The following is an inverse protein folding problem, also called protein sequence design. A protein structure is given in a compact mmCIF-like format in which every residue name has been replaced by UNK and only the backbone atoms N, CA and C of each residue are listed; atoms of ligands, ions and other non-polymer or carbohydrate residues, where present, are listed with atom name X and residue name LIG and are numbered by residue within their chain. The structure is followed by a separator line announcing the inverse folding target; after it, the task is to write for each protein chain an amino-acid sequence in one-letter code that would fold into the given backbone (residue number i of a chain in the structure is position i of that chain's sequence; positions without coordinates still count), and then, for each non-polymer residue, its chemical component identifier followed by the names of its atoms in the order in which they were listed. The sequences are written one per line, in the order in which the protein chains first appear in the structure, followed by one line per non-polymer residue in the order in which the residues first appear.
data_IF_874111176042
#
_entry.id   IF_874111176042
#
_cell.length_a   1.000
_cell.length_b   1.000
_cell.length_c   1.000
_cell.angle_alpha   90.00
_cell.angle_beta   90.00
_cell.angle_gamma   90.00
#
_symmetry.space_group_name_H-M   'P 1'
#
loop_
_entity.id
_entity.type
_entity.pdbx_description
1 polymer ?
#
# COMPACT_ATOMS: atom_id res chain seq x y z
N UNK A 1 -25.18 -40.45 17.87
CA UNK A 1 -25.55 -40.74 16.16
C UNK A 1 -24.09 -41.14 15.28
N UNK A 2 -24.04 -42.49 14.88
CA UNK A 2 -23.05 -43.05 14.11
C UNK A 2 -22.73 -42.81 13.02
N UNK A 3 -21.88 -42.57 12.13
CA UNK A 3 -21.17 -41.95 11.10
C UNK A 3 -20.57 -42.88 10.26
N UNK A 4 -20.84 -43.90 10.45
CA UNK A 4 -20.20 -45.10 9.38
C UNK A 4 -21.26 -45.65 7.95
N UNK A 5 -21.67 -44.49 7.19
CA UNK A 5 -21.62 -45.23 6.15
C UNK A 5 -21.33 -43.85 4.90
N UNK A 6 -20.53 -44.05 3.70
CA UNK A 6 -20.25 -42.98 2.71
C UNK A 6 -21.35 -42.90 1.46
N UNK A 7 -21.75 -42.03 1.61
CA UNK A 7 -22.94 -41.37 0.65
C UNK A 7 -22.50 -40.83 -0.75
N UNK A 8 -22.35 -41.79 -1.59
CA UNK A 8 -21.96 -41.72 -3.32
C UNK A 8 -22.29 -40.44 -3.71
N UNK A 9 -21.79 -39.32 -3.87
CA UNK A 9 -21.83 -37.81 -4.94
C UNK A 9 -20.92 -38.39 -6.16
N UNK A 10 -21.91 -38.27 -7.02
CA UNK A 10 -21.19 -38.47 -8.50
C UNK A 10 -21.85 -36.36 -8.74
N UNK A 11 -20.70 -36.09 -8.53
CA UNK A 11 -20.61 -34.86 -9.62
C UNK A 11 -19.80 -34.67 -10.74
N UNK A 12 -19.82 -35.39 -11.86
CA UNK A 12 -19.35 -35.23 -12.97
C UNK A 12 -19.51 -33.53 -13.17
N UNK A 13 -18.39 -32.76 -13.82
CA UNK A 13 -18.40 -31.51 -14.17
C UNK A 13 -18.24 -31.71 -16.45
N UNK A 14 -19.21 -31.45 -16.94
CA UNK A 14 -19.69 -31.95 -17.66
C UNK A 14 -19.15 -30.72 -18.72
N UNK A 15 -17.88 -30.80 -19.85
CA UNK A 15 -17.26 -29.76 -20.68
C UNK A 15 -18.25 -29.86 -21.69
N UNK A 16 -19.08 -28.81 -22.50
CA UNK A 16 -19.10 -28.63 -23.67
C UNK A 16 -18.97 -27.04 -24.30
N UNK A 17 -18.64 -26.81 -25.31
CA UNK A 17 -17.91 -25.81 -26.26
C UNK A 17 -19.33 -25.21 -27.02
N UNK A 18 -19.83 -24.11 -26.98
CA UNK A 18 -20.30 -23.39 -28.42
C UNK A 18 -19.36 -21.61 -28.38
N UNK A 19 -18.93 -22.65 -29.95
CA UNK A 19 -18.10 -21.04 -30.69
C UNK A 19 -19.77 -20.47 -31.46
N UNK A 20 -19.16 -18.88 -31.67
CA UNK A 20 -19.63 -18.31 -32.69
C UNK A 20 -20.11 -16.78 -31.59
N UNK A 21 -19.50 -15.73 -32.71
CA UNK A 21 -19.04 -15.04 -34.04
C UNK A 21 -18.85 -13.86 -33.51
N UNK A 22 -17.83 -13.06 -34.47
CA UNK A 22 -17.49 -11.61 -34.63
C UNK A 22 -18.82 -10.83 -34.97
N UNK A 23 -18.63 -9.60 -34.18
CA UNK A 23 -19.16 -8.01 -34.41
C UNK A 23 -18.08 -7.14 -34.63
N UNK A 24 -17.31 -6.44 -35.87
CA UNK A 24 -16.59 -5.48 -35.86
C UNK A 24 -17.40 -4.30 -34.92
N UNK A 25 -16.57 -3.18 -34.42
CA UNK A 25 -17.10 -1.96 -34.65
C UNK A 25 -15.88 -1.26 -34.36
N UNK A 26 -15.65 -0.23 -35.57
CA UNK A 26 -14.59 0.64 -35.83
C UNK A 26 -14.87 2.29 -34.53
N UNK A 27 -13.61 2.24 -34.02
CA UNK A 27 -14.01 3.61 -32.97
C UNK A 27 -12.67 4.26 -34.14
N UNK A 28 -12.74 5.61 -33.96
CA UNK A 28 -11.77 6.48 -33.84
C UNK A 28 -10.66 6.72 -33.20
N UNK A 29 -9.08 6.45 -33.90
CA UNK A 29 -7.92 6.64 -33.42
C UNK A 29 -7.95 8.31 -32.81
N UNK A 30 -7.54 9.28 -31.95
CA UNK A 30 -7.30 10.22 -31.90
C UNK A 30 -5.79 10.00 -31.55
N UNK A 31 -5.19 10.94 -32.03
CA UNK A 31 -3.55 10.82 -32.09
C UNK A 31 -3.15 11.35 -30.54
N UNK A 32 -2.01 10.43 -30.47
CA UNK A 32 -1.11 10.67 -29.27
C UNK A 32 0.24 11.50 -29.40
N UNK A 33 -0.37 12.61 -28.15
CA UNK A 33 0.81 14.09 -28.34
C UNK A 33 2.03 12.88 -27.92
N UNK A 34 3.15 13.12 -28.34
CA UNK A 34 4.22 12.90 -27.84
C UNK A 34 4.51 13.91 -26.66
N UNK A 35 4.93 13.75 -25.41
CA UNK A 35 5.76 14.34 -24.35
C UNK A 35 7.27 14.52 -25.09
N UNK A 36 7.45 15.92 -25.21
CA UNK A 36 8.10 16.40 -25.22
C UNK A 36 9.73 17.07 -24.14
N UNK A 37 10.80 16.28 -24.03
CA UNK A 37 11.44 16.25 -22.41
C UNK A 37 12.52 17.39 -23.21
N UNK A 38 12.70 18.13 -22.64
CA UNK A 38 13.28 19.69 -21.96
C UNK A 38 13.75 20.00 -23.44
N UNK A 39 13.76 21.13 -24.46
CA UNK A 39 14.53 21.78 -25.20
C UNK A 39 15.03 22.97 -24.91
N UNK A 40 16.33 23.33 -25.18
CA UNK A 40 17.49 24.17 -24.33
C UNK A 40 16.29 25.74 -25.02
N UNK A 41 16.51 26.45 -24.05
CA UNK A 41 16.25 28.16 -24.42
C UNK A 41 17.43 28.75 -24.01
N UNK A 42 18.35 29.40 -24.92
CA UNK A 42 19.71 30.53 -24.71
C UNK A 42 18.62 32.14 -24.84
N UNK A 43 19.31 33.00 -24.17
CA UNK A 43 19.35 34.21 -24.34
C UNK A 43 18.03 35.20 -24.34
N UNK A 44 17.70 35.58 -23.56
CA UNK A 44 17.08 37.26 -23.88
C UNK A 44 18.10 37.85 -22.72
N UNK A 45 19.08 39.04 -23.23
CA UNK A 45 19.06 40.01 -22.74
C UNK A 45 17.78 41.16 -22.23
N UNK A 46 17.81 41.94 -21.70
CA UNK A 46 17.56 43.19 -22.17
C UNK A 46 18.10 44.34 -20.73
N UNK A 47 17.99 45.38 -21.51
CA UNK A 47 19.27 46.83 -20.32
C UNK A 47 18.19 47.42 -19.45
N UNK A 48 19.02 48.11 -18.43
CA UNK A 48 18.73 49.51 -18.26
C UNK A 48 18.30 49.32 -16.55
N UNK A 49 18.80 50.01 -15.19
CA UNK A 49 19.52 51.20 -14.90
C UNK A 49 19.58 51.68 -13.67
N UNK A 50 19.94 52.23 -13.34
CA UNK A 50 20.43 53.33 -11.78
C UNK A 50 20.43 52.15 -10.80
N UNK A 51 21.86 52.53 -10.07
CA UNK A 51 21.36 53.70 -9.00
C UNK A 51 22.42 53.18 -6.93
N UNK A 52 23.75 53.65 -6.90
CA UNK A 52 24.12 53.98 -5.63
C UNK A 52 24.78 52.22 -5.22
N UNK A 53 25.91 52.43 -4.90
CA UNK A 53 26.89 53.41 -4.15
C UNK A 53 26.73 53.11 -2.71
N UNK A 54 28.24 52.89 -2.27
CA UNK A 54 28.91 52.35 -0.80
C UNK A 54 29.43 50.89 -0.43
N UNK A 55 30.36 51.66 0.09
CA UNK A 55 32.17 51.05 0.36
C UNK A 55 31.75 49.85 1.94
N UNK A 56 32.30 48.97 1.64
CA UNK A 56 32.39 48.40 3.51
C UNK A 56 32.49 46.60 3.55
N UNK A 57 34.04 46.52 4.09
CA UNK A 57 33.98 45.26 4.51
C UNK A 57 33.52 43.68 4.28
N UNK A 58 34.69 42.69 4.60
CA UNK A 58 35.14 41.33 5.32
C UNK A 58 33.33 40.75 5.63
N UNK A 59 33.65 39.75 4.85
CA UNK A 59 32.31 39.24 5.83
C UNK A 59 32.50 37.43 5.36
N UNK A 60 33.13 36.35 5.66
CA UNK A 60 33.68 34.92 5.42
C UNK A 60 32.16 34.39 4.86
N UNK A 61 32.56 33.31 3.37
CA UNK A 61 31.27 32.36 2.82
C UNK A 61 30.98 31.20 3.55
N UNK A 62 30.46 31.66 4.79
CA UNK A 62 29.99 29.99 5.41
C UNK A 62 28.84 29.54 4.74
N UNK A 63 28.93 28.57 3.91
CA UNK A 63 27.83 27.87 3.08
C UNK A 63 26.25 28.03 3.52
N UNK A 64 25.61 28.76 3.18
CA UNK A 64 24.06 28.65 3.30
C UNK A 64 23.26 27.25 2.85
N UNK A 65 22.93 26.67 4.36
CA UNK A 65 21.93 25.76 4.09
C UNK A 65 20.72 26.54 3.13
N UNK A 66 20.64 25.76 2.39
CA UNK A 66 19.08 25.56 1.29
C UNK A 66 17.70 25.46 2.35
N UNK A 67 17.08 26.30 2.71
CA UNK A 67 15.73 26.11 3.25
C UNK A 67 14.54 26.44 2.23
N UNK A 68 13.76 25.42 1.97
CA UNK A 68 12.06 25.67 1.26
C UNK A 68 11.31 25.23 2.01
N UNK A 69 10.45 25.74 1.10
CA UNK A 69 8.48 25.20 2.64
C UNK A 69 7.85 24.58 1.36
N UNK A 70 7.46 23.23 2.01
CA UNK A 70 6.41 22.29 1.44
C UNK A 70 5.06 22.33 2.42
N UNK A 71 4.19 22.82 1.50
CA UNK A 71 2.97 22.92 2.45
C UNK A 71 2.98 23.47 3.70
N UNK A 72 3.53 24.99 3.48
CA UNK A 72 3.67 25.84 5.11
C UNK A 72 4.84 25.51 5.44
N UNK A 73 5.63 23.68 5.78
CA UNK A 73 6.65 23.81 6.42
C UNK A 73 8.22 24.03 6.34
N UNK A 74 8.55 24.86 6.48
CA UNK A 74 10.57 25.13 6.59
C UNK A 74 10.98 23.86 7.21
N UNK A 75 11.66 23.32 5.46
CA UNK A 75 12.68 22.25 5.79
C UNK A 75 13.94 22.80 5.76
N UNK A 76 14.94 22.12 5.82
CA UNK A 76 16.14 22.52 5.82
C UNK A 76 17.13 21.55 5.15
N UNK A 77 17.82 21.13 4.11
CA UNK A 77 18.80 20.43 3.52
C UNK A 77 19.99 20.59 4.65
N UNK A 78 20.49 19.55 5.32
CA UNK A 78 21.71 19.30 5.76
C UNK A 78 22.32 18.48 5.14
N UNK A 79 23.79 18.93 4.02
CA UNK A 79 24.15 18.24 3.25
C UNK A 79 25.49 17.20 4.71
N UNK A 80 25.82 16.17 3.91
CA UNK A 80 26.68 15.24 4.94
C UNK A 80 28.18 16.16 4.93
N UNK A 81 28.08 16.45 6.49
CA UNK A 81 29.91 17.29 6.14
C UNK A 81 31.27 16.17 6.37
N UNK A 82 32.06 15.95 5.40
CA UNK A 82 32.81 15.20 5.09
C UNK A 82 33.65 15.25 6.01
N UNK A 83 34.41 14.26 6.79
CA UNK A 83 34.77 14.31 8.50
C UNK A 83 36.30 14.85 8.17
N UNK A 84 36.73 15.83 8.71
CA UNK A 84 38.32 15.58 9.06
C UNK A 84 38.33 15.92 10.84
N UNK A 85 38.78 14.66 10.99
CA UNK A 85 39.02 14.09 12.62
C UNK A 85 40.56 15.10 12.59
N UNK A 86 40.54 15.84 13.64
CA UNK A 86 41.68 16.07 14.88
C UNK A 86 40.88 17.19 15.85
N UNK A 87 41.01 17.04 17.00
CA UNK A 87 41.66 16.42 17.78
C UNK A 87 41.69 16.83 19.41
N UNK A 88 41.29 16.27 20.07
CA UNK A 88 41.60 16.64 21.63
C UNK A 88 41.66 16.05 22.68
N UNK A 89 43.12 15.95 23.51
CA UNK A 89 43.37 15.37 24.70
C UNK A 89 44.34 14.50 24.91
N UNK A 90 45.42 14.47 25.14
CA UNK A 90 46.22 13.97 26.26
C UNK A 90 47.90 12.50 25.81
N UNK A 91 49.06 13.27 25.55
CA UNK A 91 49.78 11.81 26.36
C UNK A 91 50.94 11.78 25.61
N UNK A 92 51.84 12.55 26.01
CA UNK A 92 53.16 12.27 26.03
C UNK A 92 54.48 12.01 25.12
N UNK A 93 55.20 12.85 24.64
CA UNK A 93 56.37 12.13 24.17
C UNK A 93 56.84 10.66 23.57
N UNK A 94 58.13 11.82 22.54
CA UNK A 94 59.06 10.58 22.12
C UNK A 94 59.31 11.19 20.57
N UNK A 95 60.38 11.50 20.33
CA UNK A 95 61.22 11.33 19.18
C UNK A 95 60.87 11.33 18.10
N UNK A 96 61.59 12.50 16.66
CA UNK A 96 62.54 12.46 15.42
C UNK A 96 62.36 11.12 14.84
N UNK A 97 62.12 12.12 13.41
CA UNK A 97 62.79 11.57 12.23
C UNK A 97 62.40 10.69 11.15
N UNK A 98 62.35 11.17 10.06
CA UNK A 98 62.80 10.92 8.68
C UNK A 98 62.02 10.00 8.04
N UNK A 99 61.55 9.86 6.85
CA UNK A 99 62.59 10.04 5.30
C UNK A 99 61.17 10.60 4.16
N UNK A 100 62.53 11.26 3.17
CA UNK A 100 62.12 11.94 2.12
C UNK A 100 61.25 10.70 0.97
N UNK A 101 60.55 11.51 0.06
CA UNK A 101 60.16 11.01 -1.12
C UNK A 101 61.03 10.30 -1.91
N UNK A 102 60.00 9.56 -3.07
CA UNK A 102 61.02 9.50 -4.19
C UNK A 102 60.15 8.62 -5.53
N UNK A 103 60.16 9.11 -6.53
CA UNK A 103 59.05 9.27 -7.59
C UNK A 103 58.94 8.40 -8.44
N UNK A 104 57.78 8.29 -9.13
CA UNK A 104 57.56 7.20 -10.60
C UNK A 104 58.21 6.57 -11.00
N UNK A 105 56.92 5.70 -11.42
CA UNK A 105 56.86 4.67 -12.40
C UNK A 105 55.26 4.38 -12.40
N UNK A 106 54.68 5.01 -14.23
CA UNK A 106 53.23 4.32 -14.75
C UNK A 106 53.26 3.34 -14.93
N UNK A 107 52.87 2.44 -14.37
CA UNK A 107 52.17 1.02 -15.28
C UNK A 107 50.61 1.21 -15.65
N UNK A 108 50.59 1.12 -16.60
CA UNK A 108 49.02 0.87 -17.49
C UNK A 108 48.57 -0.42 -16.62
N UNK A 109 47.59 0.00 -15.97
CA UNK A 109 47.03 -2.10 -15.48
C UNK A 109 46.29 -2.23 -16.83
N UNK A 110 47.21 -3.49 -16.53
CA UNK A 110 46.28 -4.61 -17.90
C UNK A 110 44.85 -5.06 -17.27
N UNK A 111 44.34 -4.71 -18.75
CA UNK A 111 43.10 -5.22 -19.11
C UNK A 111 43.13 -6.76 -18.12
N UNK A 112 42.61 -7.05 -17.28
CA UNK A 112 41.84 -7.99 -16.11
C UNK A 112 40.98 -8.97 -17.30
N UNK A 113 41.68 -9.62 -17.63
CA UNK A 113 40.95 -10.94 -18.29
C UNK A 113 40.07 -11.37 -17.16
N UNK A 114 38.69 -10.77 -16.49
CA UNK A 114 37.63 -11.64 -15.55
C UNK A 114 38.32 -12.83 -16.19
N UNK A 115 38.17 -14.40 -15.63
CA UNK A 115 38.81 -15.34 -15.76
C UNK A 115 37.11 -15.98 -15.43
N UNK A 116 36.62 -16.90 -16.34
CA UNK A 116 35.39 -17.72 -15.99
C UNK A 116 35.38 -18.60 -15.16
N UNK A 117 36.28 -18.65 -14.64
CA UNK A 117 36.38 -19.98 -12.89
C UNK A 117 35.93 -18.72 -12.17
N UNK A 118 36.15 -17.94 -11.93
CA UNK A 118 35.71 -16.65 -10.98
C UNK A 118 33.98 -16.06 -11.15
N UNK A 119 33.97 -16.40 -12.04
CA UNK A 119 32.35 -16.15 -12.51
C UNK A 119 31.10 -17.41 -12.12
N UNK A 120 31.73 -18.37 -12.01
CA UNK A 120 31.07 -19.80 -12.25
C UNK A 120 30.75 -20.08 -10.44
N UNK A 121 31.96 -19.81 -9.99
CA UNK A 121 32.42 -19.62 -8.21
C UNK A 121 31.52 -19.08 -7.60
N UNK A 122 31.00 -18.01 -7.92
CA UNK A 122 30.65 -16.44 -7.95
C UNK A 122 28.51 -17.11 -8.01
N UNK A 123 28.51 -17.61 -9.12
CA UNK A 123 27.47 -17.90 -9.37
C UNK A 123 26.70 -19.23 -8.40
N UNK A 124 27.49 -20.00 -8.43
CA UNK A 124 27.69 -21.48 -7.34
C UNK A 124 27.11 -20.77 -5.80
N UNK A 125 28.00 -19.59 -5.32
CA UNK A 125 27.51 -19.48 -4.45
C UNK A 125 26.45 -18.32 -4.00
N UNK A 126 26.10 -18.04 -5.20
CA UNK A 126 24.91 -16.91 -4.83
C UNK A 126 23.79 -17.72 -5.20
N UNK A 127 23.72 -19.17 -5.46
CA UNK A 127 22.54 -20.08 -6.03
C UNK A 127 22.47 -21.07 -4.70
N UNK A 128 24.09 -21.27 -3.94
CA UNK A 128 23.60 -21.82 -2.82
C UNK A 128 23.27 -20.95 -1.36
N UNK A 129 23.13 -19.80 -1.46
CA UNK A 129 22.36 -19.06 -0.22
C UNK A 129 21.19 -18.56 -1.07
N UNK A 130 20.74 -18.36 -2.22
CA UNK A 130 19.28 -18.45 -2.83
C UNK A 130 18.37 -19.54 -2.35
N UNK A 131 18.91 -20.84 -2.29
CA UNK A 131 17.93 -21.83 -2.10
C UNK A 131 17.90 -22.35 -1.05
N UNK A 132 19.12 -21.72 0.23
CA UNK A 132 18.46 -22.62 1.66
C UNK A 132 17.22 -22.22 2.07
N UNK A 133 16.64 -23.76 2.74
CA UNK A 133 15.62 -23.51 3.26
C UNK A 133 15.67 -22.57 4.98
N UNK A 134 14.56 -21.97 5.18
CA UNK A 134 14.38 -21.09 6.49
C UNK A 134 15.48 -21.74 7.63
N UNK A 135 15.46 -23.04 7.73
CA UNK A 135 15.91 -23.44 9.07
C UNK A 135 17.46 -23.35 9.05
N UNK A 136 17.76 -23.31 7.88
CA UNK A 136 19.57 -23.14 7.44
C UNK A 136 19.92 -22.12 7.32
N UNK A 137 18.86 -21.00 6.78
CA UNK A 137 19.12 -19.59 6.45
C UNK A 137 19.21 -18.49 7.55
N UNK A 138 18.28 -19.02 8.20
CA UNK A 138 17.41 -18.49 9.65
C UNK A 138 16.70 -18.82 10.73
N UNK A 139 17.68 -20.24 11.16
CA UNK A 139 17.32 -20.36 12.34
C UNK A 139 16.61 -20.33 13.13
N UNK A 140 16.90 -18.57 13.76
CA UNK A 140 16.23 -18.25 14.69
C UNK A 140 14.67 -17.86 14.34
N UNK A 141 14.77 -17.52 12.99
CA UNK A 141 13.08 -16.96 12.83
C UNK A 141 12.76 -18.11 12.81
N UNK A 142 13.03 -19.64 12.07
CA UNK A 142 12.45 -21.10 11.72
C UNK A 142 12.06 -21.52 13.37
N UNK A 143 12.75 -21.15 14.21
CA UNK A 143 12.35 -21.75 15.75
C UNK A 143 11.10 -20.77 15.97
N UNK A 144 10.97 -19.36 15.38
CA UNK A 144 9.71 -18.47 16.36
C UNK A 144 8.90 -19.10 15.50
N UNK A 145 8.64 -19.58 14.25
CA UNK A 145 7.87 -19.76 13.38
C UNK A 145 7.06 -20.92 13.98
N UNK A 146 7.76 -22.23 14.47
CA UNK A 146 7.23 -23.19 14.54
C UNK A 146 6.49 -22.90 16.09
N UNK A 147 7.32 -21.99 16.94
CA UNK A 147 6.69 -21.91 18.31
C UNK A 147 5.26 -20.96 18.06
N UNK A 148 5.17 -20.38 16.94
CA UNK A 148 3.87 -19.86 16.37
C UNK A 148 2.83 -20.49 16.14
N UNK A 149 3.52 -21.78 15.56
CA UNK A 149 2.42 -22.74 15.11
C UNK A 149 1.77 -23.51 16.09
N UNK A 150 3.19 -24.15 17.00
CA UNK A 150 2.31 -24.68 18.54
C UNK A 150 1.90 -24.48 19.55
N UNK A 151 1.55 -22.34 19.76
CA UNK A 151 0.99 -21.52 20.08
C UNK A 151 -1.17 -22.10 19.40
N UNK A 152 -0.34 -21.58 17.71
CA UNK A 152 -2.07 -21.85 17.21
C UNK A 152 -2.87 -22.96 17.51
N UNK A 153 -2.01 -24.25 17.40
CA UNK A 153 -2.17 -25.56 17.30
C UNK A 153 -2.92 -26.07 18.82
N UNK A 154 -2.26 -25.56 20.17
CA UNK A 154 -2.58 -25.32 21.16
C UNK A 154 -3.24 -24.76 22.06
N UNK A 155 -3.67 -23.06 21.18
CA UNK A 155 -4.47 -22.49 21.88
C UNK A 155 -5.83 -22.13 21.41
N UNK A 156 -7.02 -21.82 21.92
CA UNK A 156 -8.12 -21.53 21.50
C UNK A 156 -8.48 -19.90 21.62
N UNK A 157 -8.27 -19.62 20.04
CA UNK A 157 -8.31 -18.73 19.07
C UNK A 157 -9.46 -17.78 19.13
N UNK A 158 -10.04 -16.61 19.72
CA UNK A 158 -11.48 -16.43 19.73
C UNK A 158 -11.22 -14.81 19.16
N UNK A 159 -9.62 -14.44 18.48
CA UNK A 159 -9.98 -13.09 18.01
C UNK A 159 -10.67 -13.15 16.82
N UNK A 160 -12.03 -12.21 16.82
CA UNK A 160 -12.87 -12.47 15.87
C UNK A 160 -12.82 -12.23 14.34
N UNK A 161 -11.10 -11.42 14.29
CA UNK A 161 -10.62 -10.97 12.75
C UNK A 161 -9.99 -11.84 12.62
N UNK A 162 -9.34 -13.12 13.19
CA UNK A 162 -8.29 -14.04 12.77
C UNK A 162 -9.16 -15.33 12.13
N UNK A 163 -8.24 -15.93 11.35
CA UNK A 163 -8.49 -17.14 10.59
C UNK A 163 -7.48 -18.35 10.22
N UNK A 164 -7.64 -19.28 9.97
CA UNK A 164 -6.72 -20.31 9.84
C UNK A 164 -7.10 -20.28 8.04
N UNK A 165 -6.10 -20.09 7.33
CA UNK A 165 -6.14 -20.26 5.44
C UNK A 165 -5.67 -21.83 5.17
N UNK A 166 -6.24 -22.28 4.18
CA UNK A 166 -5.68 -23.44 3.51
C UNK A 166 -4.58 -23.58 3.03
N UNK A 167 -4.20 -24.69 3.06
CA UNK A 167 -3.04 -24.45 2.05
C UNK A 167 -2.24 -24.31 1.03
N UNK A 168 -3.28 -24.34 -0.03
CA UNK A 168 -3.06 -23.98 -1.02
C UNK A 168 -2.92 -22.69 -1.08
N UNK A 169 -3.56 -21.60 -0.01
CA UNK A 169 -3.52 -20.21 -0.43
C UNK A 169 -1.81 -20.16 0.18
N UNK A 170 -1.13 -21.08 1.25
CA UNK A 170 -0.08 -20.33 1.57
C UNK A 170 1.07 -20.72 0.75
N UNK A 171 0.87 -21.80 0.23
CA UNK A 171 1.58 -22.18 -0.84
C UNK A 171 1.81 -21.00 -2.49
N UNK A 172 0.49 -20.41 -2.26
CA UNK A 172 0.56 -19.48 -3.22
C UNK A 172 1.32 -18.40 -2.85
N UNK A 173 1.00 -18.09 -1.81
CA UNK A 173 1.47 -16.62 -0.94
C UNK A 173 2.94 -16.50 -1.25
N UNK A 174 3.89 -17.71 -0.57
CA UNK A 174 5.41 -18.27 -0.92
C UNK A 174 5.57 -18.96 -1.68
N UNK A 175 5.12 -17.71 -3.26
CA UNK A 175 5.94 -18.43 -4.34
C UNK A 175 6.51 -17.66 -5.16
N UNK A 176 7.01 -17.73 -6.60
CA UNK A 176 7.85 -16.81 -7.33
C UNK A 176 7.49 -15.91 -7.38
N UNK A 177 5.92 -16.23 -7.73
CA UNK A 177 5.03 -14.81 -8.38
C UNK A 177 5.46 -13.04 -7.30
N UNK A 178 5.86 -13.63 -6.50
CA UNK A 178 6.53 -12.38 -5.75
C UNK A 178 7.88 -11.45 -6.27
N UNK A 179 8.09 -12.25 -7.12
CA UNK A 179 9.58 -12.04 -8.05
C UNK A 179 8.73 -10.81 -9.03
N UNK A 180 7.61 -10.59 -9.86
CA UNK A 180 6.89 -10.63 -10.30
C UNK A 180 6.43 -8.82 -10.31
N UNK A 181 7.29 -7.69 -11.03
CA UNK A 181 6.76 -5.60 -10.98
C UNK A 181 5.84 -6.00 -12.27
N UNK A 182 4.38 -5.54 -11.76
CA UNK A 182 3.60 -5.94 -12.59
C UNK A 182 2.54 -4.52 -12.60
N UNK A 183 3.00 -3.48 -12.44
CA UNK A 183 2.35 -2.04 -12.07
C UNK A 183 1.53 -1.51 -13.39
N UNK A 184 0.19 -1.25 -13.29
CA UNK A 184 -1.01 -1.06 -13.95
C UNK A 184 -2.06 -2.38 -14.41
N UNK A 185 -3.00 -2.19 -14.98
CA UNK A 185 -4.01 -3.39 -14.97
C UNK A 185 -3.30 -4.74 -16.06
N UNK A 186 -3.81 -5.37 -15.73
CA UNK A 186 -4.03 -6.83 -16.93
C UNK A 186 -4.45 -6.13 -18.44
N UNK A 187 -3.50 -6.11 -19.39
CA UNK A 187 -3.31 -5.64 -20.94
C UNK A 187 -3.04 -4.62 -21.09
N UNK A 188 -2.69 -3.54 -19.94
CA UNK A 188 -2.01 -1.90 -19.41
C UNK A 188 -1.09 -2.00 -18.54
N UNK A 189 0.14 -2.80 -19.16
CA UNK A 189 1.37 -2.86 -17.94
C UNK A 189 2.05 -1.73 -18.35
N UNK A 190 2.78 -1.66 -17.52
CA UNK A 190 4.50 -0.48 -17.75
C UNK A 190 5.09 -1.33 -17.82
N UNK A 191 5.45 -2.59 -17.49
CA UNK A 191 6.76 -3.91 -17.45
C UNK A 191 6.15 -5.13 -18.73
N UNK A 192 7.12 -5.36 -19.29
CA UNK A 192 6.83 -6.61 -19.90
C UNK A 192 7.22 -8.00 -19.09
N UNK A 193 6.49 -9.05 -20.03
CA UNK A 193 6.92 -10.50 -19.01
C UNK A 193 5.34 -10.89 -18.54
N UNK A 194 4.18 -10.22 -18.58
CA UNK A 194 3.33 -10.13 -17.86
C UNK A 194 2.59 -11.53 -17.91
N UNK A 195 2.42 -11.72 -18.95
CA UNK A 195 1.09 -12.89 -19.42
C UNK A 195 0.55 -13.66 -18.74
N UNK A 196 1.12 -13.93 -17.40
CA UNK A 196 0.61 -15.18 -16.46
C UNK A 196 0.39 -14.28 -15.27
N UNK A 197 0.63 -13.29 -14.90
CA UNK A 197 0.44 -12.13 -14.03
C UNK A 197 -1.10 -11.52 -14.26
N UNK A 198 -1.13 -11.51 -15.49
CA UNK A 198 -2.39 -10.88 -16.06
C UNK A 198 -3.47 -12.06 -16.20
N UNK A 199 -2.87 -13.33 -16.32
CA UNK A 199 -4.27 -14.40 -16.45
C UNK A 199 -4.75 -14.61 -14.62
N UNK A 200 -3.87 -14.76 -14.17
CA UNK A 200 -3.83 -14.92 -12.45
C UNK A 200 -4.74 -13.32 -12.07
N UNK A 201 -4.18 -12.49 -12.44
CA UNK A 201 -5.19 -11.35 -11.87
C UNK A 201 -6.94 -11.65 -12.34
N UNK A 202 -7.03 -11.41 -14.10
CA UNK A 202 -7.91 -11.56 -14.26
C UNK A 202 -8.58 -12.57 -13.98
N UNK A 203 -8.68 -13.92 -13.46
CA UNK A 203 -8.69 -15.08 -12.31
C UNK A 203 -9.56 -14.86 -11.57
N UNK A 204 -8.92 -13.88 -11.29
CA UNK A 204 -9.13 -12.99 -9.37
C UNK A 204 -10.59 -12.37 -9.45
N UNK A 205 -10.22 -11.45 -10.24
CA UNK A 205 -11.48 -10.67 -10.78
C UNK A 205 -12.73 -11.36 -10.67
N UNK A 206 -13.00 -12.08 -11.40
CA UNK A 206 -14.10 -13.24 -11.80
C UNK A 206 -14.44 -13.83 -10.83
N UNK A 207 -13.52 -14.49 -10.28
CA UNK A 207 -13.50 -15.40 -8.99
C UNK A 207 -14.13 -14.61 -8.02
N UNK A 208 -13.66 -13.19 -7.94
CA UNK A 208 -14.11 -12.33 -6.75
C UNK A 208 -15.75 -11.58 -6.91
N UNK A 209 -16.26 -11.51 -8.14
CA UNK A 209 -17.93 -11.21 -8.87
C UNK A 209 -18.59 -12.37 -8.49
N UNK A 210 -17.53 -14.01 -8.91
CA UNK A 210 -18.56 -15.03 -8.70
C UNK A 210 -19.03 -15.23 -7.22
N UNK A 211 -17.95 -14.86 -6.14
CA UNK A 211 -18.31 -15.85 -5.58
C UNK A 211 -19.10 -14.28 -4.14
N UNK A 212 -19.21 -13.08 -4.88
CA UNK A 212 -20.41 -12.37 -4.43
C UNK A 212 -21.93 -12.68 -4.79
N UNK A 213 -21.40 -13.23 -6.12
CA UNK A 213 -23.15 -13.63 -7.05
C UNK A 213 -23.63 -12.15 -7.83
N UNK A 214 -22.18 -11.29 -8.01
CA UNK A 214 -22.29 -10.10 -8.84
C UNK A 214 -22.39 -10.32 -10.17
N UNK A 215 -23.34 -9.56 -10.89
CA UNK A 215 -23.16 -8.89 -12.41
C UNK A 215 -21.84 -8.53 -12.90
N UNK A 216 -21.06 -8.78 -13.77
CA UNK A 216 -20.30 -8.04 -14.03
C UNK A 216 -20.36 -6.75 -15.42
N UNK A 217 -21.68 -6.84 -15.59
CA UNK A 217 -21.87 -5.64 -16.06
C UNK A 217 -22.34 -4.13 -15.05
N UNK A 218 -22.55 -4.54 -14.11
CA UNK A 218 -23.28 -3.90 -12.92
C UNK A 218 -21.76 -3.73 -11.85
N UNK A 219 -20.76 -4.42 -11.40
CA UNK A 219 -19.91 -4.57 -10.54
C UNK A 219 -18.51 -4.70 -11.37
N UNK A 220 -17.48 -4.30 -10.70
CA UNK A 220 -16.49 -4.02 -11.20
C UNK A 220 -15.35 -4.41 -9.89
N UNK A 221 -14.30 -5.05 -9.73
CA UNK A 221 -13.23 -5.64 -8.15
C UNK A 221 -12.06 -4.66 -8.82
N UNK A 222 -11.29 -4.09 -8.37
CA UNK A 222 -9.67 -4.14 -7.90
C UNK A 222 -9.26 -4.71 -6.97
N UNK A 223 -7.95 -6.04 -7.05
CA UNK A 223 -8.01 -6.97 -5.90
C UNK A 223 -6.75 -6.63 -5.55
N UNK A 224 -5.95 -5.52 -5.99
CA UNK A 224 -4.53 -5.07 -5.66
C UNK A 224 -4.43 -4.38 -4.55
N UNK A 225 -5.45 -3.85 -3.74
CA UNK A 225 -5.10 -2.72 -2.51
C UNK A 225 -4.71 -3.68 -1.36
N UNK A 226 -3.46 -3.70 -0.66
CA UNK A 226 -2.70 -4.48 -0.27
C UNK A 226 -3.44 -5.23 1.71
N UNK A 227 -4.24 -4.48 1.85
CA UNK A 227 -5.16 -4.64 3.15
C UNK A 227 -6.22 -3.47 3.01
N UNK A 228 -7.19 -4.03 4.24
CA UNK A 228 -8.23 -3.33 4.29
C UNK A 228 -8.28 -1.81 4.69
N UNK A 229 -7.34 -1.23 5.00
CA UNK A 229 -6.74 0.12 5.25
C UNK A 229 -6.41 0.83 4.26
N UNK A 230 -5.99 0.43 3.59
CA UNK A 230 -4.72 0.88 2.43
C UNK A 230 -6.79 1.08 1.54
N UNK A 231 -7.16 -0.07 1.29
CA UNK A 231 -8.57 -0.28 0.29
C UNK A 231 -9.36 0.75 0.49
N UNK A 232 -9.99 1.01 1.84
CA UNK A 232 -10.97 2.10 2.53
C UNK A 232 -10.22 3.83 2.09
N UNK A 233 -8.72 3.84 2.23
CA UNK A 233 -7.75 4.93 1.54
C UNK A 233 -8.23 5.35 0.10
N UNK A 234 -7.57 4.08 -0.64
CA UNK A 234 -8.01 3.92 -2.36
C UNK A 234 -9.50 5.07 -2.69
N UNK A 235 -10.46 3.78 -1.80
CA UNK A 235 -11.81 5.01 -2.00
C UNK A 235 -11.85 5.97 -2.26
N UNK A 236 -11.40 6.23 -0.60
CA UNK A 236 -11.42 7.75 -0.74
C UNK A 236 -10.58 8.48 -1.41
N UNK A 237 -9.42 8.44 -1.48
CA UNK A 237 -8.56 9.38 -2.64
C UNK A 237 -9.16 9.50 -3.89
N UNK A 238 -10.21 8.21 -4.50
CA UNK A 238 -10.13 7.72 -5.38
C UNK A 238 -11.72 9.12 -5.75
N UNK A 239 -12.58 8.72 -4.87
CA UNK A 239 -13.93 9.78 -4.87
C UNK A 239 -13.93 11.43 -3.80
N UNK A 240 -12.90 11.60 -3.80
CA UNK A 240 -12.94 12.35 -2.18
C UNK A 240 -11.66 13.26 -2.57
N UNK A 241 -11.95 15.18 -2.62
CA UNK A 241 -10.61 16.05 -2.23
C UNK A 241 -10.18 16.17 -0.90
N UNK A 242 -9.12 16.04 -0.65
CA UNK A 242 -8.77 16.68 0.93
C UNK A 242 -9.75 17.44 1.48
N UNK A 243 -9.79 17.52 2.69
CA UNK A 243 -11.20 17.92 3.78
C UNK A 243 -12.76 17.41 2.95
N UNK A 244 -12.85 16.69 1.90
CA UNK A 244 -14.28 16.63 2.08
C UNK A 244 -14.41 15.21 3.06
N UNK A 245 -15.83 15.84 3.34
CA UNK A 245 -16.53 14.95 4.64
C UNK A 245 -16.66 13.17 4.39
N UNK A 246 -16.50 12.62 5.38
CA UNK A 246 -17.13 11.15 5.82
C UNK A 246 -17.18 11.15 6.70
N UNK A 247 -18.23 10.11 7.48
CA UNK A 247 -19.21 9.64 8.24
C UNK A 247 -19.35 8.13 8.19
N UNK A 248 -18.67 7.44 9.24
CA UNK A 248 -18.59 6.39 10.01
C UNK A 248 -18.80 5.89 11.35
N UNK A 249 -19.02 4.67 11.82
CA UNK A 249 -19.55 4.27 13.02
C UNK A 249 -18.38 4.90 14.11
N UNK A 250 -18.66 5.45 15.14
CA UNK A 250 -17.38 5.43 16.11
C UNK A 250 -16.80 4.03 16.45
N UNK A 251 -14.97 3.71 16.80
CA UNK A 251 -14.31 2.23 17.38
C UNK A 251 -14.81 2.29 18.49
N UNK A 252 -15.23 3.03 19.31
CA UNK A 252 -16.29 2.60 21.31
C UNK A 252 -17.51 2.00 20.77
N UNK A 253 -18.55 2.47 20.07
CA UNK A 253 -19.72 2.00 19.06
C UNK A 253 -19.01 0.74 18.39
N UNK A 254 -18.13 0.24 17.71
CA UNK A 254 -17.66 -0.72 17.06
C UNK A 254 -17.67 -1.00 15.59
N UNK A 255 -16.81 0.49 15.41
CA UNK A 255 -16.31 1.09 14.31
C UNK A 255 -14.32 0.45 14.14
N UNK A 256 -14.16 1.02 12.66
CA UNK A 256 -13.20 0.66 12.19
C UNK A 256 -12.29 1.97 12.63
N UNK A 257 -10.68 2.02 13.07
CA UNK A 257 -10.36 3.01 12.98
C UNK A 257 -10.11 3.68 11.70
N UNK A 258 -9.93 3.39 10.49
CA UNK A 258 -9.79 3.97 8.93
C UNK A 258 -11.13 4.58 8.62
N UNK A 259 -12.16 4.25 9.21
CA UNK A 259 -13.21 4.95 8.96
C UNK A 259 -13.29 6.49 9.32
N UNK A 260 -12.59 7.10 9.52
CA UNK A 260 -11.78 8.61 10.13
C UNK A 260 -11.91 9.17 11.46
N UNK A 261 -11.57 7.79 12.22
CA UNK A 261 -11.15 8.15 14.04
C UNK A 261 -10.41 9.13 14.23
N UNK A 262 -10.56 9.76 15.13
CA UNK A 262 -10.47 11.14 16.31
C UNK A 262 -10.82 10.56 17.43
N UNK A 263 -9.67 11.19 18.51
CA UNK A 263 -9.92 10.76 19.63
C UNK A 263 -10.93 11.59 20.44
N UNK A 264 -11.41 11.73 21.35
CA UNK A 264 -12.48 12.46 21.78
C UNK A 264 -12.39 14.00 22.21
N UNK A 265 -10.71 14.20 22.50
CA UNK A 265 -9.98 15.35 22.50
C UNK A 265 -9.50 16.06 21.05
N UNK A 266 -10.22 15.24 20.26
CA UNK A 266 -9.93 15.81 18.78
C UNK A 266 -8.28 15.32 18.35
N UNK A 267 -8.06 14.83 18.85
CA UNK A 267 -6.61 14.29 18.40
C UNK A 267 -6.90 13.19 16.89
N UNK A 268 -6.67 13.51 15.95
CA UNK A 268 -6.33 12.65 14.61
C UNK A 268 -6.09 11.50 14.90
N UNK A 269 -5.93 10.47 14.35
CA UNK A 269 -5.52 8.96 14.98
C UNK A 269 -5.79 8.62 13.62
N UNK A 270 -6.37 8.18 12.46
CA UNK A 270 -6.25 7.78 11.47
C UNK A 270 -5.90 8.47 10.59
N UNK A 271 -5.20 7.88 9.13
CA UNK A 271 -4.74 8.74 7.90
C UNK A 271 -6.23 9.35 7.18
N UNK A 272 -7.25 8.29 7.55
CA UNK A 272 -8.99 9.00 6.94
C UNK A 272 -8.84 10.48 7.56
N UNK A 273 -9.22 10.47 9.04
CA UNK A 273 -9.26 11.78 10.34
C UNK A 273 -8.43 13.15 9.16
N UNK A 274 -6.96 12.60 9.24
CA UNK A 274 -6.00 13.62 9.04
C UNK A 274 -5.80 14.43 7.71
N UNK A 275 -6.47 13.24 6.29
CA UNK A 275 -6.78 13.97 5.11
C UNK A 275 -7.83 14.00 4.87
N UNK A 276 -8.71 13.41 5.55
CA UNK A 276 -10.32 14.14 5.41
C UNK A 276 -11.26 14.46 6.45
N UNK A 277 -12.22 15.49 6.68
CA UNK A 277 -13.04 15.67 7.87
C UNK A 277 -13.82 14.39 7.95
N UNK A 278 -13.84 14.28 9.24
CA UNK A 278 -14.74 13.09 10.05
C UNK A 278 -15.64 13.41 11.07
N UNK A 279 -17.11 13.38 10.53
CA UNK A 279 -17.78 13.07 11.69
C UNK A 279 -18.44 11.60 12.42
N UNK A 280 -18.43 11.05 13.39
CA UNK A 280 -18.86 9.49 13.45
C UNK A 280 -20.61 9.70 13.91
N UNK A 281 -21.06 8.73 13.67
CA UNK A 281 -22.25 8.18 14.28
C UNK A 281 -22.00 6.92 15.08
N UNK A 282 -22.96 7.14 15.99
CA UNK A 282 -22.82 6.16 17.21
C UNK A 282 -24.01 4.69 17.12
N UNK A 283 -23.66 3.92 18.23
CA UNK A 283 -24.93 3.16 18.90
C UNK A 283 -26.04 4.12 19.74
N UNK A 284 -26.73 3.75 20.14
CA UNK A 284 -27.77 4.26 20.97
C UNK A 284 -27.46 3.32 22.21
N UNK A 285 -26.57 3.90 23.24
CA UNK A 285 -25.94 3.16 24.53
C UNK A 285 -26.84 2.37 25.27
N UNK A 286 -28.14 2.53 25.64
CA UNK A 286 -29.22 1.70 26.11
C UNK A 286 -29.48 0.61 25.50
N UNK A 287 -29.36 0.49 24.07
CA UNK A 287 -30.26 -0.34 23.66
C UNK A 287 -28.59 -1.26 22.84
N UNK A 288 -27.63 -0.97 22.35
CA UNK A 288 -26.38 -1.27 21.98
C UNK A 288 -26.74 -1.67 20.12
N UNK A 289 -27.89 -0.62 19.64
CA UNK A 289 -28.52 -0.56 18.45
C UNK A 289 -27.99 0.75 17.36
N UNK A 290 -27.64 0.85 16.19
CA UNK A 290 -27.06 1.58 15.73
C UNK A 290 -27.81 2.39 16.02
N UNK A 291 -28.09 3.39 16.44
CA UNK A 291 -29.23 5.04 16.57
C UNK A 291 -29.38 5.83 15.15
N UNK A 292 -30.42 4.94 14.24
CA UNK A 292 -29.99 5.56 12.19
C UNK A 292 -31.09 6.65 12.14
N UNK A 293 -31.56 7.09 13.30
CA UNK A 293 -32.60 8.79 13.72
C UNK A 293 -31.74 9.73 13.69
N UNK A 294 -30.99 9.37 14.60
CA UNK A 294 -29.63 10.83 14.96
C UNK A 294 -28.65 10.27 14.15
N UNK A 295 -27.88 9.14 13.20
CA UNK A 295 -27.57 9.23 12.25
C UNK A 295 -28.10 10.13 10.81
N UNK A 296 -29.07 9.71 10.60
CA UNK A 296 -30.15 10.42 9.50
C UNK A 296 -29.75 12.49 9.86
N UNK A 297 -30.28 12.75 11.20
CA UNK A 297 -29.57 13.67 11.75
C UNK A 297 -28.33 15.19 11.44
N UNK A 298 -27.48 13.85 11.99
CA UNK A 298 -26.59 14.32 12.12
C UNK A 298 -25.83 13.85 10.36
N UNK A 299 -26.39 13.43 9.47
CA UNK A 299 -25.72 13.07 7.70
C UNK A 299 -26.53 14.39 7.40
N UNK A 300 -27.71 14.77 8.14
CA UNK A 300 -28.49 16.25 7.01
C UNK A 300 -27.52 17.30 7.42
N UNK A 301 -26.83 17.43 8.93
CA UNK A 301 -26.25 18.75 8.70
C UNK A 301 -24.91 18.47 8.85
N UNK A 302 -23.79 17.39 8.65
CA UNK A 302 -22.67 17.50 8.45
C UNK A 302 -22.58 17.31 6.56
N UNK A 303 -23.65 16.15 5.81
CA UNK A 303 -23.47 16.33 4.34
C UNK A 303 -22.30 15.68 3.88
N UNK A 304 -21.95 14.17 4.22
CA UNK A 304 -21.12 13.50 4.10
C UNK A 304 -20.74 13.26 3.18
N UNK A 305 -19.48 13.27 2.09
CA UNK A 305 -19.50 13.21 1.02
C UNK A 305 -19.46 11.39 0.73
N UNK A 306 -19.12 10.71 1.71
CA UNK A 306 -19.32 9.42 2.15
C UNK A 306 -20.06 9.08 3.33
N UNK A 307 -20.89 7.96 3.61
CA UNK A 307 -21.36 7.80 4.24
C UNK A 307 -21.14 5.88 4.56
N UNK A 308 -20.81 5.91 5.86
CA UNK A 308 -19.87 4.82 5.89
C UNK A 308 -20.75 3.74 6.61
N UNK A 309 -20.76 2.24 6.10
CA UNK A 309 -21.88 1.00 6.53
C UNK A 309 -20.48 0.09 7.03
N UNK A 310 -20.73 -0.63 8.44
CA UNK A 310 -19.24 -1.69 8.20
C UNK A 310 -18.66 -1.28 9.74
N UNK A 311 -18.39 -2.43 10.48
CA UNK A 311 -17.53 -2.38 11.44
C UNK A 311 -16.86 -3.80 11.74
N UNK A 312 -16.02 -3.35 13.23
CA UNK A 312 -15.27 -4.28 13.74
C UNK A 312 -15.55 -5.18 14.68
N UNK A 313 -15.96 -4.31 15.50
CA UNK A 313 -17.12 -4.84 16.90
C UNK A 313 -18.91 -5.02 17.03
N UNK A 314 -19.20 -4.65 15.88
CA UNK A 314 -20.51 -4.05 15.95
C UNK A 314 -21.00 -5.93 15.48
N UNK A 315 -21.75 -6.55 16.81
CA UNK A 315 -22.73 -7.27 16.92
C UNK A 315 -23.96 -8.10 16.23
N UNK A 316 -24.56 -6.94 15.37
CA UNK A 316 -25.74 -6.69 14.35
C UNK A 316 -25.77 -6.26 13.09
N UNK A 317 -26.83 -7.24 12.75
CA UNK A 317 -26.55 -6.74 11.05
C UNK A 317 -26.93 -5.52 10.62
N UNK A 318 -26.50 -4.91 9.16
CA UNK A 318 -26.68 -3.60 9.52
C UNK A 318 -28.02 -3.64 8.44
N UNK A 319 -28.99 -2.39 8.57
CA UNK A 319 -29.88 -2.04 8.20
C UNK A 319 -29.40 -1.42 6.36
N UNK A 320 -29.23 -2.29 5.65
CA UNK A 320 -28.73 -1.45 4.68
C UNK A 320 -29.37 -0.26 3.81
N UNK A 321 -30.75 -0.92 4.35
CA UNK A 321 -31.94 0.02 2.78
C UNK A 321 -32.45 1.31 4.37
N UNK A 322 -32.09 1.42 5.34
CA UNK A 322 -31.82 2.56 5.79
C UNK A 322 -30.31 3.61 5.93
N UNK A 323 -29.60 2.81 6.03
CA UNK A 323 -28.41 3.36 5.11
C UNK A 323 -28.24 3.73 3.88
N UNK A 324 -28.70 3.50 2.69
CA UNK A 324 -28.93 4.06 1.25
C UNK A 324 -29.90 5.07 1.40
N UNK A 325 -31.12 4.98 2.06
CA UNK A 325 -32.07 5.92 2.29
C UNK A 325 -31.36 7.32 2.87
N UNK A 326 -30.27 7.04 4.19
CA UNK A 326 -29.60 8.87 4.40
C UNK A 326 -29.15 8.51 3.20
N UNK A 327 -28.34 8.35 2.71
CA UNK A 327 -26.83 8.15 2.14
C UNK A 327 -27.58 9.07 0.18
N UNK A 328 -28.94 8.71 0.61
CA UNK A 328 -29.99 9.41 -1.09
C UNK A 328 -30.24 10.57 -0.55
N UNK A 329 -30.86 10.80 0.37
CA UNK A 329 -30.86 12.29 1.15
C UNK A 329 -29.87 13.39 1.29
N UNK A 330 -29.07 12.75 1.77
CA UNK A 330 -28.08 13.80 1.85
C UNK A 330 -26.60 13.63 0.87
N UNK A 331 -27.17 13.31 -0.57
CA UNK A 331 -26.21 12.91 -1.92
C UNK A 331 -24.89 12.26 -1.68
N UNK A 332 -24.88 11.19 -0.34
CA UNK A 332 -23.50 10.59 -0.31
C UNK A 332 -23.51 9.32 -0.73
N UNK A 333 -22.48 9.39 -1.25
CA UNK A 333 -21.76 7.44 -1.75
C UNK A 333 -22.00 6.58 -0.35
N UNK A 334 -22.59 5.36 -0.40
CA UNK A 334 -22.60 4.61 0.27
C UNK A 334 -21.73 4.13 0.64
N UNK A 335 -21.00 3.51 1.25
CA UNK A 335 -19.35 2.41 1.30
C UNK A 335 -20.26 1.21 2.52
N UNK A 336 -19.83 0.38 1.71
CA UNK A 336 -19.85 -0.64 2.87
C UNK A 336 -18.55 -1.34 3.00
N UNK A 337 -17.73 -1.43 4.45
CA UNK A 337 -16.85 -2.34 4.69
C UNK A 337 -16.78 -3.52 5.10
N UNK A 338 -17.12 -4.88 4.32
CA UNK A 338 -17.52 -5.90 5.06
C UNK A 338 -16.86 -6.66 5.59
N UNK A 339 -15.45 -5.95 5.80
CA UNK A 339 -13.95 -7.33 6.68
C UNK A 339 -14.46 -8.05 6.99
N UNK A 340 -15.42 -7.78 8.41
CA UNK A 340 -15.53 -9.39 9.44
C UNK A 340 -16.33 -10.03 8.55
N UNK A 341 -17.86 -9.62 8.03
CA UNK A 341 -18.32 -10.10 7.60
C UNK A 341 -18.54 -11.00 6.18
N UNK A 342 -17.07 -10.58 5.19
CA UNK A 342 -17.43 -10.90 3.92
C UNK A 342 -17.58 -12.65 3.61
N UNK A 343 -16.81 -13.35 4.71
CA UNK A 343 -17.35 -14.71 4.58
C UNK A 343 -18.94 -15.32 4.31
N UNK A 344 -19.55 -14.39 5.46
CA UNK A 344 -21.01 -14.35 5.91
C UNK A 344 -21.73 -14.17 4.65
N UNK A 345 -21.24 -13.06 3.87
CA UNK A 345 -21.94 -12.73 3.07
C UNK A 345 -21.80 -13.38 1.41
N UNK A 346 -20.64 -14.03 1.69
CA UNK A 346 -20.89 -14.67 0.28
C UNK A 346 -21.20 -15.81 0.44
N UNK A 347 -21.00 -16.64 1.89
CA UNK A 347 -21.69 -17.63 2.24
C UNK A 347 -23.03 -17.92 1.89
N UNK A 348 -23.81 -16.61 2.12
CA UNK A 348 -25.37 -15.97 2.06
C UNK A 348 -26.13 -16.24 3.47
N UNK A 349 -25.22 -16.04 4.29
CA UNK A 349 -25.85 -16.49 5.78
C UNK A 349 -25.50 -15.32 6.63
N UNK A 350 -25.26 -14.23 6.03
CA UNK A 350 -25.11 -12.64 6.44
C UNK A 350 -26.24 -11.99 7.33
#
# INVERSE_FOLDING_TARGET
MDLSRPGSSDLSLGLHPHAHANAHARVHARAATPLRLFDDSDDVKTEGSVGGGGDGEDGDDEGADQHFSLLGHSLCVKRPRRGLFGGGGGGGGGEASSCSSSSAAAMRPAKRHASGADLEARRGAVRAWGNQPLAEADPDVHALMERERERQVRGIELIASENFVCRAVLDALGSHLTNKYSEGHPGARYYGGNQHIDAIERLCHERACTAFGLDPACWGVNVQPYSCTSANLAVYTGLLLPNDRIMGLEPPSGGHVSHGYYTPSGKKVSGASIFFESLSYKVNPQTGYIDYDKLEDRAMDFHPKILICGGSSYPREWDFARMRLIADKCGAVLMCDMAHISGLVAAKVH
#
